data_IF_967784881846
#
_entry.id   IF_967784881846
#
_cell.length_a   1.000
_cell.length_b   1.000
_cell.length_c   1.000
_cell.angle_alpha   90.00
_cell.angle_beta   90.00
_cell.angle_gamma   90.00
#
_symmetry.space_group_name_H-M   'P 1'
#
loop_
_entity.id
_entity.type
_entity.pdbx_description
1 polymer ?
#
# COMPACT_ATOMS: atom_id res chain seq x y z
N UNK A 1 -19.26 -0.19 -8.03
CA UNK A 1 -18.60 -0.48 -8.62
C UNK A 1 -17.77 0.68 -8.93
N UNK A 2 -16.38 0.81 -8.89
CA UNK A 2 -15.20 1.49 -9.08
C UNK A 2 -15.73 2.36 -10.78
N UNK A 3 -15.85 3.43 -11.06
CA UNK A 3 -15.72 4.12 -12.38
C UNK A 3 -14.49 4.25 -12.67
N UNK A 4 -13.83 2.91 -13.37
CA UNK A 4 -12.46 2.70 -13.64
C UNK A 4 -12.15 3.93 -14.61
N UNK A 5 -13.32 3.98 -15.62
CA UNK A 5 -12.97 5.60 -16.53
C UNK A 5 -12.78 6.61 -16.16
N UNK A 6 -13.26 6.93 -15.30
CA UNK A 6 -12.60 8.00 -14.24
C UNK A 6 -11.65 8.27 -13.71
N UNK A 7 -11.35 7.18 -13.09
CA UNK A 7 -10.17 6.22 -12.20
C UNK A 7 -9.24 7.26 -13.26
N UNK A 8 -9.06 6.31 -14.49
CA UNK A 8 -8.26 6.86 -15.33
C UNK A 8 -8.25 7.50 -15.78
N UNK A 9 -8.94 8.50 -15.94
CA UNK A 9 -8.79 10.07 -16.86
C UNK A 9 -8.17 11.15 -15.56
N UNK A 10 -8.68 11.08 -14.35
CA UNK A 10 -8.06 11.41 -13.31
C UNK A 10 -6.25 11.21 -13.18
N UNK A 11 -6.20 9.75 -12.62
CA UNK A 11 -5.11 9.41 -13.08
C UNK A 11 -4.07 9.89 -14.09
N UNK A 12 -4.61 9.98 -15.34
CA UNK A 12 -3.54 11.64 -16.49
C UNK A 12 -3.50 12.62 -16.07
N UNK A 13 -4.26 12.92 -15.13
CA UNK A 13 -4.07 14.62 -14.40
C UNK A 13 -2.84 14.51 -13.87
N UNK A 14 -1.68 14.85 -14.73
CA UNK A 14 -0.43 14.87 -14.32
C UNK A 14 0.82 14.35 -15.73
N UNK A 15 1.75 14.35 -14.51
CA UNK A 15 2.95 13.32 -15.54
C UNK A 15 2.55 12.33 -15.71
N UNK A 16 2.96 11.40 -17.40
CA UNK A 16 2.88 10.07 -17.93
C UNK A 16 3.10 8.78 -16.60
N UNK A 17 1.63 8.20 -16.46
CA UNK A 17 1.70 7.36 -15.40
C UNK A 17 2.60 6.28 -15.87
N UNK A 18 3.45 5.69 -15.13
CA UNK A 18 3.41 4.17 -15.33
C UNK A 18 2.44 2.85 -15.18
N UNK A 19 2.18 3.16 -13.79
CA UNK A 19 0.88 2.59 -13.31
C UNK A 19 0.25 3.54 -12.15
N UNK A 20 -1.22 3.23 -12.08
CA UNK A 20 -1.78 3.56 -11.12
C UNK A 20 -2.83 1.67 -10.47
N UNK A 21 -2.98 2.04 -9.16
CA UNK A 21 -3.70 1.58 -8.77
C UNK A 21 -4.56 1.68 -7.03
N UNK A 22 -5.25 0.67 -7.34
CA UNK A 22 -6.30 1.64 -6.02
C UNK A 22 -6.03 1.34 -4.85
N UNK A 23 -6.17 1.71 -3.74
CA UNK A 23 -5.47 1.52 -2.40
C UNK A 23 -6.15 1.49 -1.22
N UNK A 24 -5.99 1.91 -0.10
CA UNK A 24 -7.00 2.16 0.85
C UNK A 24 -7.91 1.09 1.25
N UNK A 25 -8.82 1.56 1.56
CA UNK A 25 -10.25 0.73 2.18
C UNK A 25 -10.60 -0.53 1.39
N UNK A 26 -10.58 -0.15 -0.14
CA UNK A 26 -10.90 -0.98 -1.11
C UNK A 26 -9.84 -2.02 -1.39
N UNK A 27 -8.85 -2.05 -1.51
CA UNK A 27 -7.10 -2.96 -1.40
C UNK A 27 -7.59 -3.82 0.07
N UNK A 28 -7.82 -2.92 1.27
CA UNK A 28 -7.75 -3.76 2.38
C UNK A 28 -8.98 -4.55 2.71
N UNK A 29 -9.83 -4.66 1.79
CA UNK A 29 -11.08 -5.61 2.08
C UNK A 29 -11.91 -4.98 2.82
N UNK A 30 -12.59 -3.64 3.08
CA UNK A 30 -13.70 -2.87 4.21
C UNK A 30 -13.67 -2.06 3.82
N UNK A 31 -14.28 -1.59 2.22
CA UNK A 31 -14.93 -0.18 1.97
C UNK A 31 -16.02 -0.71 2.39
N UNK A 32 -16.28 0.58 2.60
CA UNK A 32 -17.81 0.89 2.32
C UNK A 32 -18.80 1.59 1.33
N UNK A 33 -19.73 1.92 0.98
CA UNK A 33 -20.74 2.57 -0.28
C UNK A 33 -20.08 4.06 -0.16
N UNK A 34 -19.82 4.53 1.13
CA UNK A 34 -19.06 6.05 0.94
C UNK A 34 -16.99 6.02 1.44
N UNK A 35 -16.65 5.32 0.89
CA UNK A 35 -15.47 5.07 0.79
C UNK A 35 -14.77 5.45 -0.03
N UNK A 36 -13.63 6.53 0.74
CA UNK A 36 -12.82 7.53 -0.51
C UNK A 36 -12.34 6.83 -1.53
N UNK A 37 -11.64 7.00 -2.90
CA UNK A 37 -11.17 6.29 -3.77
C UNK A 37 -9.46 6.44 -3.54
N UNK A 38 -8.42 5.58 -2.49
CA UNK A 38 -7.53 6.17 -2.62
C UNK A 38 -6.36 5.73 -3.86
N UNK A 39 -6.03 6.32 -4.99
CA UNK A 39 -4.94 5.94 -6.31
C UNK A 39 -3.96 6.43 -5.79
N UNK A 40 -2.61 5.19 -6.09
CA UNK A 40 -1.48 5.21 -5.64
C UNK A 40 -0.66 4.89 -7.07
N UNK A 41 0.53 5.20 -7.27
CA UNK A 41 1.18 4.93 -8.37
C UNK A 41 2.41 5.41 -8.48
N UNK A 42 3.14 5.37 -9.78
CA UNK A 42 4.02 5.92 -10.28
C UNK A 42 3.68 6.30 -11.54
N UNK A 43 5.33 7.71 -11.83
CA UNK A 43 4.78 8.57 -12.71
C UNK A 43 6.65 8.87 -13.45
N UNK A 44 6.44 9.29 -14.67
CA UNK A 44 8.28 9.22 -15.04
C UNK A 44 8.13 11.22 -15.74
N UNK A 45 9.13 11.38 -14.91
CA UNK A 45 9.41 12.73 -15.04
C UNK A 45 10.48 12.42 -16.28
N UNK A 46 11.11 13.66 -17.01
CA UNK A 46 11.70 14.09 -18.11
C UNK A 46 13.02 14.18 -17.34
N UNK A 47 14.14 13.66 -18.52
CA UNK A 47 15.61 13.75 -17.89
C UNK A 47 16.13 15.46 -17.19
N UNK A 48 15.44 15.98 -18.70
CA UNK A 48 15.38 17.43 -18.11
C UNK A 48 15.58 17.42 -16.71
N UNK A 49 14.17 16.82 -16.05
CA UNK A 49 13.82 17.95 -14.94
C UNK A 49 15.12 17.22 -13.67
N UNK A 50 16.08 16.11 -14.12
CA UNK A 50 16.99 15.54 -13.04
C UNK A 50 18.58 16.67 -13.54
N UNK A 51 18.35 17.24 -14.61
CA UNK A 51 19.47 18.12 -14.97
C UNK A 51 19.76 19.09 -14.32
N UNK A 52 18.64 20.22 -14.16
CA UNK A 52 18.61 21.24 -13.67
C UNK A 52 18.93 21.68 -12.00
N UNK A 53 19.31 23.06 -11.93
CA UNK A 53 19.96 23.31 -10.98
C UNK A 53 18.63 23.17 -9.71
N UNK A 54 17.65 22.94 -9.52
CA UNK A 54 17.10 22.34 -8.70
C UNK A 54 16.24 21.05 -8.84
N UNK A 55 16.15 20.12 -7.42
CA UNK A 55 15.79 18.95 -7.62
C UNK A 55 14.40 18.72 -7.90
N UNK A 56 13.92 18.07 -8.64
CA UNK A 56 12.49 17.81 -9.47
C UNK A 56 11.39 17.96 -8.10
N UNK A 57 10.40 17.98 -8.20
CA UNK A 57 9.08 16.99 -7.58
C UNK A 57 9.15 16.10 -7.98
N UNK A 58 9.63 15.46 -7.42
CA UNK A 58 9.40 13.38 -7.13
C UNK A 58 7.88 13.10 -6.70
N UNK A 59 6.81 13.99 -6.30
CA UNK A 59 5.76 13.58 -5.42
C UNK A 59 4.36 14.36 -6.21
N UNK A 60 3.33 14.08 -7.34
CA UNK A 60 1.75 14.51 -7.05
C UNK A 60 1.22 14.16 -6.03
N UNK A 61 0.73 14.64 -5.62
CA UNK A 61 -1.03 14.70 -4.73
C UNK A 61 -1.69 15.46 -5.45
N UNK A 62 -2.90 14.80 -5.95
CA UNK A 62 -4.02 15.74 -5.98
C UNK A 62 -5.79 14.91 -5.42
N UNK A 63 -6.15 16.05 -4.89
CA UNK A 63 -7.69 15.58 -4.21
C UNK A 63 -8.73 16.18 -5.37
N UNK A 64 -9.58 15.07 -5.49
CA UNK A 64 -10.88 15.42 -6.07
C UNK A 64 -12.03 14.86 -5.73
N UNK A 65 -12.24 16.10 -5.25
CA UNK A 65 -14.00 16.57 -4.88
C UNK A 65 -14.83 17.13 -5.97
N UNK A 66 -15.72 15.71 -6.72
CA UNK A 66 -16.60 15.55 -7.39
C UNK A 66 -17.55 14.54 -7.73
N UNK A 67 -17.76 13.99 -8.49
CA UNK A 67 -18.76 12.69 -8.39
C UNK A 67 -18.51 11.33 -6.93
N UNK A 68 -17.18 11.70 -6.70
CA UNK A 68 -16.96 10.45 -5.31
C UNK A 68 -15.19 11.54 -5.11
N UNK A 69 -14.96 11.54 -3.42
CA UNK A 69 -13.83 11.33 -2.91
C UNK A 69 -12.83 10.90 -3.11
N UNK A 70 -11.87 11.29 -3.84
CA UNK A 70 -10.34 10.75 -4.13
C UNK A 70 -9.11 11.56 -4.42
N UNK A 71 -8.57 10.84 -3.36
CA UNK A 71 -6.83 11.21 -2.99
C UNK A 71 -6.02 10.21 -4.13
N UNK A 72 -5.64 10.73 -5.04
CA UNK A 72 -4.76 10.58 -6.04
C UNK A 72 -2.67 11.13 -6.08
N UNK A 73 -2.06 9.77 -5.49
CA UNK A 73 -0.85 10.05 -4.78
C UNK A 73 -0.12 9.20 -5.69
N UNK A 74 1.05 9.67 -6.37
CA UNK A 74 2.06 9.19 -7.31
C UNK A 74 3.39 9.53 -6.65
N UNK A 75 4.70 8.48 -7.30
CA UNK A 75 5.96 9.15 -7.68
C UNK A 75 6.76 9.21 -8.74
N UNK A 76 7.77 9.77 -9.28
CA UNK A 76 8.44 9.70 -10.02
C UNK A 76 9.30 7.91 -9.89
N UNK A 77 9.35 7.36 -10.91
CA UNK A 77 9.56 6.52 -11.18
C UNK A 77 11.03 6.13 -9.95
N UNK A 78 12.02 7.14 -10.47
CA UNK A 78 13.04 6.83 -9.43
C UNK A 78 13.01 6.80 -7.76
N UNK A 79 12.13 8.04 -7.65
CA UNK A 79 11.57 7.94 -6.11
C UNK A 79 10.74 6.75 -5.61
N UNK A 80 10.01 6.04 -6.42
CA UNK A 80 9.41 4.82 -6.25
C UNK A 80 10.02 3.35 -6.15
N UNK A 81 11.55 3.34 -6.69
CA UNK A 81 12.22 2.27 -6.80
C UNK A 81 13.07 2.54 -5.03
N UNK A 82 13.52 3.48 -5.04
CA UNK A 82 14.10 4.05 -4.04
C UNK A 82 13.44 3.38 -2.75
N UNK A 83 12.18 3.81 -2.69
CA UNK A 83 11.63 3.70 -1.79
C UNK A 83 11.17 1.94 -1.94
N UNK A 84 10.99 1.15 -3.20
CA UNK A 84 11.38 -0.20 -2.72
C UNK A 84 12.45 -1.11 -2.32
N UNK A 85 13.80 -0.16 -2.68
CA UNK A 85 15.04 -0.67 -2.16
C UNK A 85 15.18 -0.64 -0.94
N UNK A 86 14.38 0.51 -0.25
CA UNK A 86 14.28 0.55 1.40
C UNK A 86 13.27 0.23 2.12
N UNK A 87 13.24 -1.14 1.79
CA UNK A 87 12.19 -2.11 2.21
C UNK A 87 10.80 -1.27 2.89
N UNK A 88 10.06 -0.60 1.81
CA UNK A 88 9.17 0.11 2.08
C UNK A 88 7.75 -0.29 1.93
N UNK A 89 6.92 -1.53 2.52
CA UNK A 89 5.67 -2.08 2.30
C UNK A 89 4.81 -1.45 2.01
N UNK A 90 4.56 0.04 2.18
CA UNK A 90 3.65 0.55 1.11
C UNK A 90 3.24 0.99 -0.04
N UNK A 91 5.14 1.09 -1.01
CA UNK A 91 5.02 0.56 -2.43
C UNK A 91 4.72 -0.69 -2.44
N UNK A 92 5.75 -1.33 -1.68
CA UNK A 92 4.85 -3.02 -1.84
C UNK A 92 3.40 -3.21 -2.63
N UNK A 93 2.92 -2.59 -1.53
CA UNK A 93 1.12 -2.89 -1.59
C UNK A 93 0.72 -2.08 -2.56
N UNK A 94 1.06 -1.14 -2.88
CA UNK A 94 0.81 -0.17 -4.29
C UNK A 94 1.34 -1.09 -5.76
N UNK A 95 2.22 -1.59 -5.65
CA UNK A 95 2.76 -2.38 -6.92
C UNK A 95 2.34 -3.83 -7.43
N UNK A 96 1.78 -4.58 -5.78
CA UNK A 96 0.64 -5.70 -5.98
C UNK A 96 -0.23 -5.74 -5.86
N UNK A 97 -1.45 -4.46 -5.64
CA UNK A 97 -2.37 -4.46 -5.39
C UNK A 97 -3.03 -4.65 -6.66
N UNK A 98 -4.14 -5.74 -6.69
CA UNK A 98 -4.98 -5.97 -7.74
C UNK A 98 -5.64 -5.96 -8.35
N UNK A 99 -5.50 -4.26 -7.58
CA UNK A 99 -6.99 -3.61 -8.11
C UNK A 99 -6.09 -2.54 -9.38
N UNK A 100 -6.17 -3.08 -10.32
CA UNK A 100 -5.22 -2.06 -11.58
C UNK A 100 -6.24 -0.97 -12.18
N UNK A 101 -5.99 0.69 -12.30
CA UNK A 101 -6.86 1.17 -13.38
C UNK A 101 -5.66 1.35 -14.32
N UNK A 102 -4.39 1.92 -14.55
CA UNK A 102 -3.22 1.92 -15.29
C UNK A 102 -2.18 1.17 -15.14
N UNK A 103 -1.48 0.06 -16.13
CA UNK A 103 -0.50 -0.43 -16.55
C UNK A 103 -0.36 -0.16 -17.83
N UNK A 104 1.09 -0.38 -17.92
CA UNK A 104 2.10 0.08 -18.90
C UNK A 104 3.62 -1.06 -19.10
N UNK A 105 3.99 -1.02 -19.68
CA UNK A 105 4.80 -2.34 -19.98
C UNK A 105 5.78 -2.20 -18.65
N UNK A 106 6.60 -1.01 -19.22
CA UNK A 106 7.18 -0.87 -17.32
C UNK A 106 6.38 -1.01 -16.52
N UNK A 107 5.54 -1.38 -16.56
CA UNK A 107 4.90 -1.15 -14.89
C UNK A 107 4.82 -3.14 -14.52
N UNK A 108 4.66 -3.71 -15.72
CA UNK A 108 4.67 -5.27 -15.87
C UNK A 108 6.68 -5.45 -15.32
N UNK A 109 7.27 -4.92 -16.02
CA UNK A 109 8.61 -4.97 -15.47
C UNK A 109 8.95 -4.83 -14.41
N UNK A 110 8.73 -3.71 -14.14
CA UNK A 110 8.89 -3.21 -12.40
C UNK A 110 8.23 -4.57 -11.43
N UNK A 111 7.35 -4.75 -11.67
CA UNK A 111 6.79 -6.00 -10.84
C UNK A 111 7.55 -7.29 -10.77
N UNK A 112 8.17 -7.85 -11.67
CA UNK A 112 9.01 -8.28 -11.50
C UNK A 112 10.38 -8.39 -11.01
N UNK A 113 10.64 -7.31 -11.58
CA UNK A 113 12.03 -6.68 -10.62
C UNK A 113 12.05 -6.55 -9.11
N UNK A 114 11.06 -5.87 -8.68
CA UNK A 114 10.43 -5.41 -7.29
C UNK A 114 10.49 -7.05 -6.16
N UNK A 115 10.01 -8.43 -6.84
CA UNK A 115 10.34 -9.28 -6.18
C UNK A 115 11.35 -9.49 -5.59
N UNK A 116 12.87 -8.75 -6.19
CA UNK A 116 13.76 -8.64 -5.19
C UNK A 116 13.79 -7.94 -3.98
N UNK A 117 13.01 -7.04 -4.03
CA UNK A 117 12.81 -5.71 -2.95
C UNK A 117 11.97 -6.30 -1.88
N UNK A 118 11.44 -7.68 -2.01
CA UNK A 118 11.02 -8.50 -0.27
C UNK A 118 11.94 -9.08 -0.20
N UNK A 119 12.07 -8.36 1.47
CA UNK A 119 13.51 -8.42 2.61
C UNK A 119 12.77 -8.56 3.59
N UNK A 120 13.67 -8.94 4.44
CA UNK A 120 13.57 -9.45 5.83
C UNK A 120 13.15 -8.06 6.94
N UNK A 121 13.79 -7.13 6.40
CA UNK A 121 13.86 -5.57 7.02
C UNK A 121 12.30 -4.96 7.05
N UNK A 122 11.61 -5.28 5.74
CA UNK A 122 10.07 -4.74 5.35
C UNK A 122 9.34 -5.43 6.68
N UNK A 123 9.67 -6.24 7.54
CA UNK A 123 8.62 -6.02 8.70
C UNK A 123 8.84 -4.89 9.85
N UNK A 124 10.09 -3.91 9.77
CA UNK A 124 9.97 -3.03 9.97
C UNK A 124 8.89 -1.64 9.77
N UNK A 125 9.02 -2.00 8.64
CA UNK A 125 7.55 -0.71 8.23
C UNK A 125 5.87 -1.08 8.69
N UNK A 126 5.85 -2.69 8.77
CA UNK A 126 4.41 -2.95 9.62
C UNK A 126 4.32 -2.88 10.67
N UNK A 127 5.57 -3.16 12.06
CA UNK A 127 5.58 -2.77 13.21
C UNK A 127 5.85 -1.39 13.15
N UNK A 128 6.49 -0.35 12.07
CA UNK A 128 6.49 0.89 12.79
C UNK A 128 4.72 1.37 12.67
N UNK A 129 3.59 0.85 11.06
CA UNK A 129 2.07 1.34 10.75
C UNK A 129 0.81 1.06 12.31
N UNK A 130 1.78 -0.99 12.34
CA UNK A 130 1.27 -0.99 13.83
C UNK A 130 1.01 0.04 14.92
N UNK A 131 2.57 -0.03 15.20
CA UNK A 131 2.35 1.03 16.66
C UNK A 131 1.61 2.67 16.14
N UNK A 132 1.97 3.04 14.97
CA UNK A 132 0.74 4.24 14.17
C UNK A 132 -0.69 4.22 14.49
N UNK A 133 -0.99 2.89 14.13
CA UNK A 133 -2.48 1.97 14.26
C UNK A 133 -2.82 2.42 15.35
N UNK A 134 -1.96 1.64 16.89
CA UNK A 134 -2.22 1.10 17.82
C UNK A 134 -2.39 2.57 18.90
N UNK A 135 -1.70 3.90 18.08
CA UNK A 135 -1.76 5.22 19.04
C UNK A 135 -3.08 5.52 18.31
N UNK A 136 -3.82 5.73 17.34
CA UNK A 136 -5.07 6.23 16.92
C UNK A 136 -6.09 5.69 17.71
N UNK A 137 -5.83 4.26 17.81
CA UNK A 137 -6.63 3.16 18.37
C UNK A 137 -6.80 4.06 19.75
N UNK A 138 -6.04 4.76 20.49
CA UNK A 138 -5.79 5.27 22.42
C UNK A 138 -6.63 6.90 22.27
N UNK A 139 -6.89 7.47 20.83
CA UNK A 139 -7.65 8.71 20.73
C UNK A 139 -9.02 8.48 20.69
N UNK A 140 -9.45 9.66 21.42
CA UNK A 140 -11.02 9.86 21.65
C UNK A 140 -11.58 9.12 20.08
N UNK A 141 -12.65 8.56 20.25
CA UNK A 141 -13.56 8.03 19.11
C UNK A 141 -13.12 7.09 18.28
N UNK A 142 -12.42 6.14 19.04
CA UNK A 142 -11.95 4.90 18.10
C UNK A 142 -13.02 4.36 17.08
N UNK A 143 -12.99 3.91 16.05
CA UNK A 143 -13.68 3.44 14.99
C UNK A 143 -13.36 2.13 14.94
N UNK A 144 -14.71 0.76 14.24
CA UNK A 144 -14.29 -0.58 13.33
C UNK A 144 -13.28 -0.13 12.61
N UNK A 145 -12.93 0.81 11.33
CA UNK A 145 -11.98 1.14 10.64
C UNK A 145 -10.57 1.19 10.87
N UNK A 146 -10.68 1.74 12.46
CA UNK A 146 -9.33 1.66 12.87
C UNK A 146 -8.87 0.50 13.11
N UNK A 147 -9.54 -0.49 13.76
CA UNK A 147 -9.55 -1.70 14.82
C UNK A 147 -9.15 -2.34 13.11
N UNK A 148 -9.76 -2.36 12.09
CA UNK A 148 -9.07 -3.35 10.83
C UNK A 148 -8.13 -2.54 10.00
N UNK A 149 -8.11 -1.31 10.42
CA UNK A 149 -6.58 -1.09 9.86
C UNK A 149 -5.68 -1.54 10.61
N UNK A 150 -5.38 -1.80 12.41
CA UNK A 150 -4.58 -2.70 13.28
C UNK A 150 -3.97 -4.42 12.46
N UNK A 151 -5.07 -4.38 12.65
CA UNK A 151 -5.49 -6.43 12.06
C UNK A 151 -4.90 -6.24 10.76
N UNK A 152 -5.28 -5.78 9.59
CA UNK A 152 -4.65 -6.39 8.41
C UNK A 152 -3.28 -5.91 8.25
N UNK A 153 -2.61 -4.71 9.37
CA UNK A 153 -1.01 -4.10 9.20
C UNK A 153 -0.35 -5.50 9.41
N UNK A 154 -0.54 -5.96 10.63
CA UNK A 154 0.14 -6.84 11.56
C UNK A 154 0.27 -8.40 10.32
N UNK A 155 -1.15 -8.59 10.28
CA UNK A 155 -1.06 -9.69 9.60
C UNK A 155 -0.70 -9.87 7.89
N UNK A 156 -0.98 -8.67 7.24
CA UNK A 156 0.22 -8.45 6.39
C UNK A 156 1.75 -8.75 6.50
N UNK A 157 1.86 -7.95 7.94
CA UNK A 157 3.71 -8.37 8.00
C UNK A 157 3.87 -9.83 8.39
N UNK A 158 3.25 -10.45 9.22
CA UNK A 158 3.26 -11.78 9.44
C UNK A 158 3.07 -12.45 8.08
N UNK A 159 2.65 -12.40 7.36
CA UNK A 159 1.96 -13.29 6.11
C UNK A 159 3.57 -12.93 5.21
N UNK A 160 3.70 -12.18 5.13
CA UNK A 160 4.88 -11.66 3.80
C UNK A 160 6.18 -11.78 4.79
N UNK A 161 6.35 -12.25 6.08
CA UNK A 161 7.45 -12.68 6.41
C UNK A 161 7.47 -14.47 6.71
N UNK A 162 6.12 -14.97 6.70
CA UNK A 162 6.21 -16.47 6.42
C UNK A 162 6.24 -17.09 4.54
N UNK A 163 5.93 -16.01 3.84
CA UNK A 163 5.90 -16.64 2.77
C UNK A 163 7.09 -16.35 1.47
N UNK A 164 6.56 -14.78 1.95
CA UNK A 164 7.25 -13.81 0.60
C UNK A 164 6.39 -13.13 -0.15
N UNK A 165 4.97 -13.08 0.86
CA UNK A 165 4.02 -12.53 -0.81
C UNK A 165 3.57 -11.36 -0.10
N UNK A 166 3.09 -10.66 -1.33
CA UNK A 166 2.49 -9.17 -0.22
C UNK A 166 0.76 -9.69 -0.52
N UNK A 167 0.19 -9.45 0.22
CA UNK A 167 -1.22 -9.74 0.59
C UNK A 167 -1.68 -8.27 1.45
N UNK A 168 -2.75 -8.04 1.22
CA UNK A 168 -3.21 -6.32 1.68
C UNK A 168 -4.55 -6.85 2.07
N UNK A 169 -5.49 -7.17 1.53
CA UNK A 169 -6.81 -7.82 1.70
C UNK A 169 -7.14 -8.18 3.37
N UNK A 170 -7.72 -7.92 4.10
CA UNK A 170 -7.97 -8.31 5.40
C UNK A 170 -8.41 -9.70 5.62
N UNK A 171 -9.71 -9.98 4.25
CA UNK A 171 -10.57 -10.74 4.28
C UNK A 171 -9.78 -11.95 3.69
N UNK A 172 -8.83 -12.20 2.88
CA UNK A 172 -7.95 -13.01 2.30
C UNK A 172 -6.71 -13.26 3.60
N UNK A 173 -6.56 -12.23 4.37
CA UNK A 173 -5.00 -12.47 5.03
C UNK A 173 -6.34 -13.49 6.43
N UNK A 174 -7.70 -13.34 6.70
CA UNK A 174 -7.90 -14.01 7.44
C UNK A 174 -8.71 -15.36 7.10
N UNK A 175 -8.37 -15.27 6.05
CA UNK A 175 -8.72 -17.10 5.55
C UNK A 175 -7.86 -17.91 6.08
N UNK A 176 -6.41 -17.34 6.13
CA UNK A 176 -5.27 -18.18 6.45
C UNK A 176 -5.32 -17.81 8.22
N UNK A 177 -5.51 -17.03 9.06
CA UNK A 177 -5.09 -16.71 10.57
C UNK A 177 -6.75 -17.03 10.93
N UNK A 178 -8.08 -17.48 10.42
CA UNK A 178 -8.80 -17.73 11.36
C UNK A 178 -9.33 -16.69 12.12
N UNK A 179 -9.26 -15.49 12.18
CA UNK A 179 -9.37 -14.30 13.21
C UNK A 179 -10.89 -14.06 13.39
N UNK A 180 -11.92 -15.02 14.29
CA UNK A 180 -13.68 -14.95 14.06
C UNK A 180 -13.98 -12.94 14.17
N UNK A 181 -13.14 -12.48 15.17
CA UNK A 181 -13.49 -10.69 15.58
C UNK A 181 -13.21 -10.39 13.91
N UNK A 182 -12.20 -9.97 12.94
CA UNK A 182 -12.49 -9.66 12.01
C UNK A 182 -13.52 -10.10 10.77
N UNK A 183 -14.15 -10.95 10.71
CA UNK A 183 -15.25 -11.45 10.02
C UNK A 183 -16.16 -10.66 10.66
N UNK A 184 -16.59 -10.20 11.94
CA UNK A 184 -17.67 -9.23 12.40
C UNK A 184 -17.62 -8.18 12.33
N UNK A 185 -15.69 -7.35 12.43
CA UNK A 185 -15.75 -6.01 12.44
C UNK A 185 -15.94 -5.85 10.86
N UNK A 186 -15.42 -6.49 9.99
CA UNK A 186 -15.60 -6.13 8.16
C UNK A 186 -17.26 -6.49 7.72
N UNK A 187 -18.00 -7.53 8.77
CA UNK A 187 -19.78 -7.25 8.25
C UNK A 187 -20.33 -6.13 8.76
N UNK A 188 -19.79 -5.28 9.86
CA UNK A 188 -20.00 -4.24 10.26
C UNK A 188 -19.92 -3.02 9.81
N UNK A 189 -18.10 -3.02 8.91
CA UNK A 189 -18.05 -1.55 8.18
C UNK A 189 -18.42 -1.82 7.03
N UNK A 190 -19.23 -2.94 6.20
CA UNK A 190 -19.29 -2.92 5.35
C UNK A 190 -21.11 -2.73 5.22
N UNK A 191 -21.70 -2.99 6.42
CA UNK A 191 -23.03 -2.77 6.53
C UNK A 191 -23.72 -1.46 7.32
N UNK A 192 -22.30 -0.26 7.71
CA UNK A 192 -22.67 0.65 8.65
C UNK A 192 -21.96 1.97 8.13
N UNK A 193 -21.84 3.32 8.26
CA UNK A 193 -21.36 4.11 8.02
C UNK A 193 -20.02 4.37 8.07
N UNK A 194 -19.47 5.03 7.12
CA UNK A 194 -17.54 4.82 7.43
C UNK A 194 -17.22 5.21 8.70
N UNK A 195 -18.02 6.04 9.49
CA UNK A 195 -17.13 6.54 11.36
C UNK A 195 -18.63 5.48 12.35
N UNK A 196 -18.21 4.49 12.08
CA UNK A 196 -18.42 3.56 13.26
C UNK A 196 -17.74 3.55 14.07
N UNK A 197 -18.65 3.70 15.31
CA UNK A 197 -17.50 4.05 16.63
C UNK A 197 -17.55 2.62 17.40
N UNK A 198 -16.56 2.17 17.96
CA UNK A 198 -16.46 1.00 19.01
C UNK A 198 -17.28 0.91 20.18
N UNK A 199 -18.02 -0.05 20.31
CA UNK A 199 -19.30 -0.02 21.52
C UNK A 199 -17.98 -0.04 22.59
N UNK A 200 -18.57 0.60 23.85
CA UNK A 200 -17.98 0.41 25.22
C UNK A 200 -17.46 -0.90 25.98
N UNK A 201 -15.92 -0.51 26.18
CA UNK A 201 -15.20 -2.27 26.60
C UNK A 201 -14.95 -2.88 25.29
N UNK A 202 -15.02 -2.61 24.12
CA UNK A 202 -15.22 -3.45 23.38
C UNK A 202 -13.58 -3.30 22.78
N UNK A 203 -12.83 -2.18 22.60
CA UNK A 203 -11.61 -2.21 22.30
C UNK A 203 -10.53 -2.91 22.96
N UNK A 204 -11.28 -3.22 24.43
CA UNK A 204 -9.90 -4.22 25.14
C UNK A 204 -9.75 -5.24 24.96
N UNK A 205 -11.09 -5.74 24.06
CA UNK A 205 -11.00 -6.99 23.93
C UNK A 205 -10.02 -7.50 22.66
N UNK A 206 -10.33 -6.16 21.61
CA UNK A 206 -9.09 -6.55 20.50
C UNK A 206 -7.69 -6.07 21.04
N UNK A 207 -7.40 -5.37 22.10
CA UNK A 207 -6.17 -5.03 22.69
C UNK A 207 -4.87 -6.29 22.67
N UNK A 208 -5.95 -7.18 23.68
CA UNK A 208 -4.91 -8.42 23.92
C UNK A 208 -4.65 -9.33 22.46
N UNK A 209 -5.66 -9.28 21.56
CA UNK A 209 -5.22 -9.86 20.42
C UNK A 209 -4.32 -9.35 19.63
N UNK A 210 -4.26 -7.97 19.61
CA UNK A 210 -3.58 -7.32 19.01
C UNK A 210 -2.01 -6.92 19.45
N UNK A 211 -1.55 -7.52 21.26
CA UNK A 211 -0.61 -7.51 21.42
C UNK A 211 -0.34 -8.90 20.61
N UNK A 212 -1.16 -10.22 20.80
CA UNK A 212 -0.20 -11.40 20.23
C UNK A 212 0.13 -11.23 19.26
N UNK A 213 -0.59 -10.23 18.20
CA UNK A 213 -0.29 -10.80 16.86
C UNK A 213 0.92 -9.81 16.15
N UNK A 214 1.53 -8.88 17.72
CA UNK A 214 3.00 -7.83 17.52
C UNK A 214 3.54 -8.69 17.69
N UNK A 215 3.33 -9.81 18.76
CA UNK A 215 4.97 -10.77 19.34
C UNK A 215 4.85 -11.87 18.04
N UNK A 216 3.43 -12.17 17.25
CA UNK A 216 3.42 -12.80 16.24
C UNK A 216 4.53 -12.46 14.79
N UNK A 217 4.22 -11.10 14.98
CA UNK A 217 4.92 -10.17 13.66
C UNK A 217 6.67 -10.31 14.27
N UNK A 218 6.97 -10.02 15.42
CA UNK A 218 8.14 -10.26 15.63
C UNK A 218 8.80 -11.90 15.68
N UNK A 219 8.22 -12.50 16.15
CA UNK A 219 8.64 -14.31 15.63
C UNK A 219 8.55 -14.45 14.13
N UNK A 220 7.60 -14.08 13.27
CA UNK A 220 7.68 -14.22 12.00
C UNK A 220 8.75 -13.58 11.47
N UNK A 221 9.29 -12.59 11.68
CA UNK A 221 10.51 -11.50 11.47
C UNK A 221 12.00 -12.24 11.68
N UNK A 222 12.03 -13.14 13.04
CA UNK A 222 13.07 -13.65 13.50
C UNK A 222 13.36 -14.75 12.29
N UNK A 223 12.14 -15.54 12.17
CA UNK A 223 12.33 -17.00 11.95
C UNK A 223 12.09 -17.01 9.60
N UNK A 224 11.84 -15.76 9.52
CA UNK A 224 11.66 -15.62 8.04
C UNK A 224 13.15 -15.92 7.37
N UNK A 225 12.80 -16.70 6.26
CA UNK A 225 13.89 -16.87 5.26
C UNK A 225 14.16 -15.47 3.97
N UNK A 226 13.53 -14.69 4.13
CA UNK A 226 13.67 -14.02 3.05
C UNK A 226 15.32 -12.69 3.36
N UNK A 227 15.29 -12.46 2.46
CA UNK A 227 16.83 -12.05 2.18
C UNK A 227 17.16 -10.25 2.84
N UNK A 228 17.93 -10.32 3.64
CA UNK A 228 18.36 -9.08 4.64
C UNK A 228 18.47 -7.95 3.39
N UNK A 229 18.47 -8.03 2.42
CA UNK A 229 19.03 -6.83 1.04
C UNK A 229 18.32 -7.24 0.07
N UNK A 230 17.65 -5.79 -0.56
CA UNK A 230 17.15 -5.97 -1.98
C UNK A 230 18.17 -6.88 -3.06
N UNK A 231 17.79 -7.68 -3.74
CA UNK A 231 18.56 -8.35 -4.96
C UNK A 231 18.14 -7.24 -6.15
N UNK A 232 19.73 -7.78 -7.02
CA UNK A 232 19.63 -6.98 -8.55
C UNK A 232 19.09 -5.58 -7.91
N UNK A 233 20.00 -4.94 -7.36
CA UNK A 233 19.72 -3.32 -7.71
C UNK A 233 20.04 -2.74 -9.07
N UNK A 234 21.52 -3.68 -9.38
CA UNK A 234 21.91 -2.61 -10.29
C UNK A 234 20.36 -2.84 -11.76
N UNK A 235 20.06 -3.98 -11.67
CA UNK A 235 19.07 -3.95 -12.71
C UNK A 235 17.99 -3.22 -12.47
N UNK A 236 17.56 -2.60 -11.10
CA UNK A 236 16.67 -1.79 -10.83
C UNK A 236 16.84 -0.34 -11.55
N UNK A 237 18.46 -0.02 -11.24
CA UNK A 237 18.96 1.46 -12.03
C UNK A 237 18.63 1.41 -13.32
N UNK A 238 19.13 0.37 -13.87
CA UNK A 238 19.10 0.23 -15.66
C UNK A 238 17.66 0.43 -15.77
N UNK A 239 16.89 -0.37 -15.57
CA UNK A 239 15.22 -0.17 -15.53
C UNK A 239 15.19 1.18 -15.62
N UNK A 240 15.13 2.08 -14.20
CA UNK A 240 14.89 3.23 -14.26
C UNK A 240 15.54 4.31 -15.49
N UNK A 241 17.12 4.05 -15.45
CA UNK A 241 17.46 5.53 -16.70
C UNK A 241 16.91 4.57 -18.19
N UNK A 242 16.82 3.77 -18.12
CA UNK A 242 16.13 2.97 -19.90
C UNK A 242 14.75 3.40 -19.77
N UNK A 243 13.97 3.07 -18.71
CA UNK A 243 12.78 3.68 -18.83
C UNK A 243 13.02 5.58 -19.31
N UNK A 244 13.51 5.58 -18.93
CA UNK A 244 13.60 7.52 -18.93
C UNK A 244 13.67 7.84 -20.50
N UNK A 245 14.94 7.03 -20.65
CA UNK A 245 15.85 7.30 -22.24
C UNK A 245 14.64 7.06 -23.06
N UNK A 246 14.07 6.24 -23.18
CA UNK A 246 12.84 5.58 -23.91
C UNK A 246 12.21 6.68 -24.33
N UNK A 247 11.34 6.77 -23.10
CA UNK A 247 10.80 7.99 -23.38
C UNK A 247 10.97 8.86 -23.93
N UNK A 248 11.95 9.86 -23.81
CA UNK A 248 12.62 10.85 -24.60
C UNK A 248 12.52 10.71 -26.07
N UNK A 249 12.97 9.42 -26.36
CA UNK A 249 13.06 9.31 -28.07
C UNK A 249 11.78 9.08 -28.87
N UNK A 250 10.48 9.48 -28.17
CA UNK A 250 9.20 9.15 -28.22
C UNK A 250 8.17 10.44 -28.41
N UNK A 251 8.86 11.04 -27.48
CA UNK A 251 8.54 12.59 -27.34
C UNK A 251 8.97 13.27 -28.44
#
# INVERSE_FOLDING_TARGET
MLDRAALEAIARRGPTPIFATVSGAHLYGFASPDSDVDLRGAFLLPVRAFLGLRAPQETLALEERGAFELDWVAHDLRKFVRMLTQHNGYVLEQLYSPLVVIATPPFLELRELARGCITRPTARHYQGFARGRRKRLREPAPTVKHLLYAYRVLLSGIHLMRCGEVLADVNELNRVFGIAAIEELVARKSAGAEQLLLGDGELALHERALDALEEELERAHAQSALPEEPRDVPALEDFVVRTRLSAEAHS
#
